data_IF_094026554969
#
_entry.id   IF_094026554969
#
_cell.length_a   1.000
_cell.length_b   1.000
_cell.length_c   1.000
_cell.angle_alpha   90.00
_cell.angle_beta   90.00
_cell.angle_gamma   90.00
#
_symmetry.space_group_name_H-M   'P 1'
#
loop_
_entity.id
_entity.type
_entity.pdbx_description
1 polymer ?
#
# COMPACT_ATOMS: atom_id res chain seq x y z
N UNK A 1 -16.10 9.65 26.59
CA UNK A 1 -14.49 10.64 26.08
C UNK A 1 -15.66 11.29 24.92
N UNK A 2 -16.22 12.33 24.84
CA UNK A 2 -16.83 12.92 23.53
C UNK A 2 -15.73 13.23 22.73
N UNK A 3 -15.30 12.94 21.77
CA UNK A 3 -14.71 13.07 20.66
C UNK A 3 -15.07 14.49 20.04
N UNK A 4 -14.07 15.46 20.67
CA UNK A 4 -14.20 16.65 19.93
C UNK A 4 -14.07 16.97 18.74
N UNK A 5 -15.29 17.19 18.20
CA UNK A 5 -14.91 16.96 16.73
C UNK A 5 -13.49 18.29 16.08
N UNK A 6 -12.65 17.47 15.13
CA UNK A 6 -11.81 18.34 14.65
C UNK A 6 -11.89 19.39 14.14
N UNK A 7 -11.99 20.29 14.13
CA UNK A 7 -12.08 21.50 13.36
C UNK A 7 -11.59 21.91 11.99
N UNK A 8 -12.60 21.40 11.00
CA UNK A 8 -11.55 21.49 9.19
C UNK A 8 -11.20 22.47 8.62
N UNK A 9 -10.45 22.76 8.28
CA UNK A 9 -9.92 24.68 7.59
C UNK A 9 -9.93 24.26 6.38
N UNK A 10 -10.62 24.74 5.63
CA UNK A 10 -10.33 24.30 4.18
C UNK A 10 -9.64 25.92 3.76
N UNK A 11 -8.48 25.49 2.60
CA UNK A 11 -7.89 27.08 2.22
C UNK A 11 -7.48 26.54 0.83
N UNK A 12 -8.10 27.51 -0.02
CA UNK A 12 -7.91 27.65 -1.28
C UNK A 12 -6.14 27.08 -1.76
N UNK A 13 -6.25 26.35 -2.55
CA UNK A 13 -4.88 25.70 -3.26
C UNK A 13 -5.05 25.55 -4.84
N UNK A 14 -3.62 26.07 -5.68
CA UNK A 14 -4.04 26.12 -6.85
C UNK A 14 -3.97 23.86 -7.51
N UNK A 15 -4.89 23.91 -8.63
CA UNK A 15 -4.95 22.40 -9.04
C UNK A 15 -3.53 22.23 -10.04
N UNK A 16 -3.39 21.04 -9.83
CA UNK A 16 -2.17 20.42 -10.31
C UNK A 16 -2.75 19.57 -11.63
N UNK A 17 -1.28 19.21 -12.63
CA UNK A 17 -1.71 18.18 -13.75
C UNK A 17 -2.15 16.59 -13.15
N UNK A 18 -2.73 15.90 -13.96
CA UNK A 18 -2.26 14.24 -13.44
C UNK A 18 -1.41 13.76 -13.85
N UNK A 19 -0.68 14.13 -15.01
CA UNK A 19 0.89 13.53 -15.15
C UNK A 19 1.94 14.40 -14.69
N UNK A 20 2.71 14.01 -14.20
CA UNK A 20 3.78 15.80 -13.82
C UNK A 20 4.88 14.80 -13.44
N UNK A 21 6.09 15.60 -13.65
CA UNK A 21 7.61 15.07 -13.90
C UNK A 21 8.26 14.26 -12.55
N UNK A 22 7.44 14.43 -11.31
CA UNK A 22 7.69 13.41 -10.21
C UNK A 22 7.20 12.00 -10.11
N UNK A 23 6.10 11.86 -10.89
CA UNK A 23 5.11 10.46 -11.32
C UNK A 23 6.19 9.70 -11.54
N UNK A 24 7.01 9.07 -11.95
CA UNK A 24 7.91 7.67 -11.91
C UNK A 24 8.63 7.47 -10.40
N UNK A 25 9.30 8.83 -9.72
CA UNK A 25 9.51 8.53 -8.67
C UNK A 25 8.89 8.08 -7.84
N UNK A 26 7.35 8.53 -7.78
CA UNK A 26 6.65 7.89 -7.08
C UNK A 26 5.83 6.24 -7.65
N UNK A 27 5.57 6.33 -8.49
CA UNK A 27 5.28 4.87 -9.03
C UNK A 27 6.93 4.14 -8.41
N UNK A 28 7.74 4.01 -8.61
CA UNK A 28 8.86 3.07 -8.42
C UNK A 28 8.90 3.04 -6.87
N UNK A 29 8.35 4.23 -5.93
CA UNK A 29 8.22 3.83 -4.33
C UNK A 29 7.08 2.72 -4.48
N UNK A 30 6.16 3.20 -5.23
CA UNK A 30 4.72 2.36 -4.74
C UNK A 30 5.37 1.18 -5.14
N UNK A 31 5.99 0.53 -6.17
CA UNK A 31 6.25 -0.64 -6.85
C UNK A 31 7.07 -1.54 -5.34
N UNK A 32 8.27 -0.54 -4.73
CA UNK A 32 9.21 -1.01 -3.53
C UNK A 32 8.22 -1.56 -3.04
N UNK A 33 7.34 -0.32 -2.04
CA UNK A 33 5.98 -1.11 -1.42
C UNK A 33 5.25 -2.25 -1.71
N UNK A 34 5.08 -2.31 -2.99
CA UNK A 34 4.41 -4.03 -3.19
C UNK A 34 5.49 -5.09 -2.88
N UNK A 35 6.80 -4.72 -3.34
CA UNK A 35 7.62 -5.93 -3.41
C UNK A 35 7.49 -5.89 -1.50
N UNK A 36 8.04 -4.94 -0.84
CA UNK A 36 7.96 -5.57 0.71
C UNK A 36 6.85 -6.25 1.40
N UNK A 37 5.93 -5.64 0.94
CA UNK A 37 4.90 -6.56 0.96
C UNK A 37 4.28 -7.58 0.50
N UNK A 38 5.16 -8.36 -0.53
CA UNK A 38 5.09 -9.71 -0.72
C UNK A 38 5.84 -10.35 0.09
N UNK A 39 7.30 -9.23 0.67
CA UNK A 39 8.01 -10.12 1.70
C UNK A 39 7.23 -10.23 2.77
N UNK A 40 6.53 -9.85 3.43
CA UNK A 40 5.81 -9.48 4.59
C UNK A 40 4.75 -10.80 4.45
N UNK A 41 3.85 -10.78 3.32
CA UNK A 41 3.02 -12.40 3.05
C UNK A 41 3.49 -13.63 3.22
N UNK A 42 4.91 -13.53 2.79
CA UNK A 42 5.52 -14.44 2.96
C UNK A 42 5.69 -15.41 4.52
N UNK A 43 6.04 -14.51 5.22
CA UNK A 43 6.44 -14.29 6.57
C UNK A 43 4.58 -14.62 7.13
N UNK A 44 4.05 -13.88 7.14
CA UNK A 44 2.72 -13.69 7.83
C UNK A 44 2.53 -15.07 7.29
N UNK A 45 2.23 -15.77 6.12
CA UNK A 45 1.44 -16.70 5.68
C UNK A 45 2.11 -17.99 6.25
N UNK A 46 3.87 -18.52 6.61
CA UNK A 46 4.24 -19.18 7.51
C UNK A 46 3.61 -19.48 8.61
N UNK A 47 3.49 -18.02 9.21
CA UNK A 47 2.75 -18.51 10.68
C UNK A 47 1.41 -18.62 10.43
N UNK A 48 0.71 -18.50 10.25
CA UNK A 48 -0.82 -18.49 9.38
C UNK A 48 -1.15 -20.56 9.22
N UNK A 49 -0.01 -21.17 8.87
CA UNK A 49 -0.35 -22.57 8.62
C UNK A 49 -0.24 -22.98 10.05
N UNK A 50 0.33 -22.93 10.76
CA UNK A 50 0.01 -23.26 12.48
C UNK A 50 -1.45 -23.03 12.89
N UNK A 51 -2.28 -21.94 12.05
CA UNK A 51 -3.66 -21.84 12.67
C UNK A 51 -4.45 -22.60 11.79
N UNK A 52 -5.54 -22.74 12.76
CA UNK A 52 -6.77 -23.08 12.57
C UNK A 52 -7.58 -22.74 11.52
N UNK A 53 -8.44 -24.00 10.03
CA UNK A 53 -8.55 -23.14 8.97
C UNK A 53 -9.69 -21.97 9.19
N UNK A 54 -10.22 -21.58 9.85
CA UNK A 54 -11.36 -20.77 9.90
C UNK A 54 -10.73 -19.59 10.46
N UNK A 55 -10.02 -19.30 11.33
CA UNK A 55 -9.14 -18.40 12.14
C UNK A 55 -7.96 -18.09 11.23
N UNK A 56 -7.47 -18.92 10.39
CA UNK A 56 -6.14 -18.53 9.26
C UNK A 56 -7.22 -17.71 8.62
N UNK A 57 -8.59 -17.26 8.12
CA UNK A 57 -8.81 -16.52 6.73
C UNK A 57 -9.27 -15.38 7.48
N UNK A 58 -9.59 -15.31 8.80
CA UNK A 58 -9.89 -14.44 9.67
C UNK A 58 -9.08 -13.48 9.61
N UNK A 59 -7.96 -14.05 9.67
CA UNK A 59 -6.35 -13.21 10.11
C UNK A 59 -5.74 -12.51 9.01
N UNK A 60 -5.64 -13.37 7.80
CA UNK A 60 -5.32 -13.18 6.29
C UNK A 60 -6.33 -11.71 5.30
N UNK A 61 -7.80 -12.18 6.30
CA UNK A 61 -8.74 -10.68 6.26
C UNK A 61 -7.70 -9.14 6.91
N UNK A 62 -7.82 -9.58 8.18
CA UNK A 62 -7.00 -8.70 9.13
C UNK A 62 -5.93 -8.43 8.51
N UNK A 63 -5.08 -8.85 8.25
CA UNK A 63 -4.00 -8.36 7.02
C UNK A 63 -3.83 -7.82 6.27
N UNK A 64 -4.78 -8.24 5.31
CA UNK A 64 -5.31 -7.47 3.99
C UNK A 64 -5.63 -6.29 4.34
N UNK A 65 -6.50 -6.28 5.21
CA UNK A 65 -6.85 -4.50 5.45
C UNK A 65 -6.11 -4.04 6.16
N UNK A 66 -5.34 -4.41 7.04
CA UNK A 66 -3.54 -3.85 7.49
C UNK A 66 -3.12 -3.06 6.62
N UNK A 67 -2.49 -3.89 5.43
CA UNK A 67 -1.97 -3.68 4.49
C UNK A 67 -2.42 -2.50 3.71
N UNK A 68 -3.81 -2.81 3.49
CA UNK A 68 -4.55 -1.84 2.45
C UNK A 68 -4.76 -0.28 3.09
N UNK A 69 -4.84 -0.50 4.71
CA UNK A 69 -4.73 0.63 5.47
C UNK A 69 -3.65 1.46 5.80
N UNK A 70 -2.46 0.73 5.25
CA UNK A 70 -0.93 0.97 5.07
C UNK A 70 -0.74 2.03 3.93
N UNK A 71 -1.18 1.12 3.09
CA UNK A 71 -1.02 2.08 1.31
C UNK A 71 -2.21 3.64 1.45
N UNK A 72 -3.26 3.24 2.09
CA UNK A 72 -4.26 4.34 2.66
C UNK A 72 -3.39 5.39 2.72
N UNK A 73 -2.55 4.99 4.07
CA UNK A 73 -1.67 6.08 4.99
C UNK A 73 -1.17 6.74 4.05
N UNK A 74 -0.28 6.15 3.42
CA UNK A 74 0.73 6.64 2.61
C UNK A 74 0.37 7.04 1.63
N UNK A 75 -0.57 6.86 0.82
CA UNK A 75 -1.68 7.76 -0.20
C UNK A 75 -2.10 9.31 0.30
N UNK A 76 -2.46 8.62 1.83
CA UNK A 76 -2.93 10.28 2.62
C UNK A 76 -2.13 11.39 2.84
N UNK A 77 -1.06 10.98 3.31
CA UNK A 77 0.64 11.48 3.52
C UNK A 77 0.73 12.64 1.76
N UNK A 78 0.81 11.47 0.90
CA UNK A 78 1.18 12.11 -0.27
C UNK A 78 0.09 13.14 -0.59
N UNK A 79 -1.03 13.17 -0.80
CA UNK A 79 -1.99 13.98 -1.12
C UNK A 79 -2.11 15.11 0.03
N UNK A 80 -2.10 14.95 1.17
CA UNK A 80 -1.65 16.42 2.06
C UNK A 80 -0.30 17.23 1.66
N UNK A 81 0.64 16.57 1.32
CA UNK A 81 1.71 17.41 0.67
C UNK A 81 1.79 18.02 -0.63
N UNK A 82 0.71 17.22 -1.15
CA UNK A 82 0.62 18.05 -3.32
C UNK A 82 -0.35 18.99 -2.59
N UNK A 83 -1.14 19.09 -1.60
CA UNK A 83 -2.36 20.11 -1.72
C UNK A 83 -1.37 21.57 -0.82
N UNK A 84 -0.30 20.98 0.05
CA UNK A 84 0.24 22.13 0.94
C UNK A 84 1.00 22.91 0.16
N UNK A 85 1.58 21.87 -1.26
CA UNK A 85 2.29 22.66 -2.25
C UNK A 85 1.42 23.78 -3.40
N UNK A 86 0.24 23.30 -3.07
CA UNK A 86 -0.79 23.91 -3.61
C UNK A 86 -1.17 25.45 -2.84
N UNK A 87 -1.06 25.28 -1.84
CA UNK A 87 -1.51 26.20 -1.46
C UNK A 87 0.06 27.27 -0.96
N UNK A 88 0.99 26.82 -1.11
CA UNK A 88 2.47 27.69 -1.23
C UNK A 88 2.24 27.78 -2.64
N UNK A 89 2.39 27.71 -3.58
CA UNK A 89 1.95 28.03 -5.18
C UNK A 89 0.96 29.15 -5.56
N UNK A 90 -0.36 29.00 -4.52
CA UNK A 90 -1.30 30.01 -4.62
C UNK A 90 -0.75 31.60 -3.74
N UNK A 91 -0.11 31.00 -3.42
CA UNK A 91 0.36 32.31 -2.19
C UNK A 91 1.73 33.37 -2.79
N UNK A 92 2.63 32.42 -3.41
CA UNK A 92 3.28 33.22 -4.61
C UNK A 92 3.01 34.05 -5.03
N UNK A 93 1.54 33.24 -6.38
CA UNK A 93 1.14 34.03 -7.11
C UNK A 93 -0.01 34.87 -6.75
N UNK A 94 -0.29 35.05 -5.63
CA UNK A 94 -0.78 36.39 -5.05
C UNK A 94 0.38 37.35 -4.54
N UNK A 95 1.61 36.92 -4.49
CA UNK A 95 2.49 38.04 -3.99
C UNK A 95 3.18 38.52 -5.56
N UNK A 96 2.83 38.18 -6.50
CA UNK A 96 3.18 38.50 -8.05
C UNK A 96 4.56 37.78 -8.52
N UNK A 97 4.81 36.56 -7.50
CA UNK A 97 5.77 35.15 -8.12
C UNK A 97 5.05 34.88 -8.78
N UNK A 98 6.13 34.59 -10.62
CA UNK A 98 5.54 33.99 -11.36
C UNK A 98 5.48 32.20 -10.79
N UNK A 99 4.80 31.41 -11.09
CA UNK A 99 4.88 30.15 -10.61
C UNK A 99 5.21 29.61 -12.00
N UNK A 100 6.53 28.76 -11.99
CA UNK A 100 6.72 27.54 -12.85
C UNK A 100 5.62 26.86 -12.99
N UNK A 101 5.33 26.80 -14.70
CA UNK A 101 4.69 25.58 -14.99
C UNK A 101 4.71 24.27 -14.49
N UNK A 102 6.04 23.67 -14.20
CA UNK A 102 6.12 22.78 -13.63
C UNK A 102 5.96 22.50 -12.31
N UNK A 103 5.74 23.39 -11.19
CA UNK A 103 5.10 23.25 -10.01
C UNK A 103 3.93 23.74 -9.63
N UNK A 104 2.79 24.34 -10.81
CA UNK A 104 1.61 24.26 -10.63
C UNK A 104 1.50 22.88 -11.28
N UNK A 105 2.12 21.94 -12.48
CA UNK A 105 1.91 20.77 -12.60
C UNK A 105 2.02 19.88 -11.71
N UNK A 106 2.93 20.22 -10.29
CA UNK A 106 2.63 19.09 -8.77
C UNK A 106 1.73 19.30 -8.13
N UNK A 107 0.66 20.53 -8.19
CA UNK A 107 0.01 20.43 -7.05
C UNK A 107 -1.12 19.40 -7.51
N UNK A 108 -1.71 19.48 -6.11
CA UNK A 108 -3.01 18.15 -5.93
C UNK A 108 -3.88 17.86 -7.14
N UNK A 109 -4.15 17.06 -7.77
CA UNK A 109 -4.97 16.33 -8.62
C UNK A 109 -5.67 14.93 -8.36
N UNK A 110 -7.06 14.34 -8.16
CA UNK A 110 -7.50 13.62 -7.46
C UNK A 110 -7.09 12.46 -8.60
N UNK A 111 -6.84 12.93 -9.50
CA UNK A 111 -6.80 11.58 -10.48
C UNK A 111 -5.19 11.09 -10.51
N UNK A 112 -4.33 11.93 -9.66
CA UNK A 112 -2.93 11.30 -9.55
C UNK A 112 -2.41 10.39 -8.80
N UNK A 113 -3.22 10.02 -7.85
CA UNK A 113 -3.21 8.67 -6.97
C UNK A 113 -3.50 7.72 -8.05
N UNK A 114 -4.53 7.56 -8.61
CA UNK A 114 -5.07 6.59 -9.54
C UNK A 114 -4.15 6.03 -10.33
N UNK A 115 -3.48 7.41 -11.22
CA UNK A 115 -2.34 7.60 -12.45
C UNK A 115 -1.19 6.37 -11.66
N UNK A 116 -0.59 6.93 -10.54
CA UNK A 116 0.82 6.68 -9.85
C UNK A 116 0.47 5.33 -9.43
N UNK A 117 -0.58 4.50 -8.73
CA UNK A 117 -0.75 3.34 -8.72
C UNK A 117 -0.93 2.46 -9.74
N UNK A 118 -1.31 3.04 -11.08
CA UNK A 118 -1.57 2.61 -12.31
C UNK A 118 -0.58 1.80 -12.62
N UNK A 119 1.00 3.02 -12.65
CA UNK A 119 2.36 2.59 -13.18
C UNK A 119 2.61 2.04 -12.21
N UNK A 120 2.90 2.26 -11.20
CA UNK A 120 3.83 1.69 -10.16
C UNK A 120 3.56 -0.13 -9.93
N UNK A 121 2.04 -0.47 -10.61
CA UNK A 121 1.72 -1.62 -10.72
C UNK A 121 1.50 -2.35 -11.69
N UNK A 122 1.82 -1.74 -12.53
CA UNK A 122 1.79 -2.39 -13.98
C UNK A 122 3.15 -3.15 -14.78
N UNK A 123 3.98 -3.63 -14.34
CA UNK A 123 4.70 -4.77 -14.61
C UNK A 123 4.36 -5.64 -13.33
N UNK A 124 3.92 -6.03 -12.27
CA UNK A 124 3.19 -7.19 -11.45
C UNK A 124 1.94 -7.57 -12.67
N UNK A 125 1.15 -6.15 -12.96
CA UNK A 125 -0.28 -6.44 -13.49
C UNK A 125 -0.04 -7.24 -14.51
N UNK A 126 0.86 -6.81 -15.64
CA UNK A 126 1.08 -7.52 -17.07
C UNK A 126 1.57 -8.83 -17.12
N UNK A 127 2.87 -9.43 -16.02
CA UNK A 127 3.39 -10.25 -15.25
C UNK A 127 2.02 -11.45 -14.86
N UNK A 128 0.94 -11.08 -14.08
CA UNK A 128 -0.04 -11.37 -13.63
C UNK A 128 -0.97 -11.94 -14.63
N UNK A 129 -1.44 -11.11 -15.52
CA UNK A 129 -2.50 -11.72 -16.76
C UNK A 129 -1.59 -12.80 -17.64
N UNK A 130 -0.07 -12.57 -18.36
CA UNK A 130 0.56 -13.61 -18.75
C UNK A 130 0.60 -14.67 -18.33
N UNK A 131 0.88 -15.04 -16.54
CA UNK A 131 0.31 -16.00 -16.20
C UNK A 131 -0.95 -16.67 -15.67
N UNK A 132 -1.92 -15.86 -15.45
CA UNK A 132 -2.89 -16.13 -15.85
C UNK A 132 -3.85 -16.95 -17.11
N UNK A 133 -2.93 -16.19 -18.62
CA UNK A 133 -3.24 -16.99 -19.34
C UNK A 133 -2.76 -18.23 -19.46
N UNK A 134 -1.32 -18.62 -18.91
CA UNK A 134 -0.75 -19.50 -19.07
C UNK A 134 -0.99 -21.05 -17.69
N UNK A 135 -1.45 -20.41 -16.89
CA UNK A 135 -1.88 -20.91 -15.57
C UNK A 135 -2.60 -22.36 -16.34
N UNK A 136 -2.70 -23.74 -16.22
CA UNK A 136 -3.38 -24.43 -15.96
C UNK A 136 -4.16 -25.17 -14.30
N UNK A 137 -4.59 -25.78 -14.67
CA UNK A 137 -5.65 -26.91 -13.37
C UNK A 137 -4.59 -27.56 -12.83
N UNK A 138 -3.97 -27.38 -11.71
CA UNK A 138 -3.00 -28.08 -11.13
C UNK A 138 -4.00 -29.77 -10.56
N UNK A 139 -3.38 -30.47 -11.36
CA UNK A 139 -4.16 -31.78 -11.22
C UNK A 139 -2.65 -32.71 -10.32
N UNK A 140 -2.94 -33.24 -9.85
CA UNK A 140 -1.86 -33.92 -8.93
C UNK A 140 -1.70 -35.01 -10.23
N UNK A 141 -0.69 -34.85 -10.67
CA UNK A 141 0.47 -35.83 -10.59
C UNK A 141 1.10 -36.53 -9.72
N UNK A 142 1.45 -37.39 -9.95
CA UNK A 142 2.41 -38.15 -8.75
C UNK A 142 3.68 -37.75 -8.61
N UNK A 143 3.69 -37.51 -7.33
CA UNK A 143 4.94 -36.41 -7.13
C UNK A 143 6.21 -37.24 -7.51
N UNK A 144 7.46 -36.07 -7.57
CA UNK A 144 8.62 -36.43 -8.07
C UNK A 144 9.20 -37.59 -7.04
N UNK A 145 10.57 -38.53 -7.40
CA UNK A 145 10.66 -39.52 -6.73
C UNK A 145 11.54 -38.89 -5.33
N UNK A 146 11.42 -39.31 -4.12
CA UNK A 146 11.70 -39.19 -2.92
C UNK A 146 13.70 -39.68 -3.26
N UNK A 147 14.67 -38.26 -2.54
CA UNK A 147 15.32 -38.36 -3.00
C UNK A 147 16.31 -39.50 -2.39
N UNK A 148 15.53 -40.29 -1.21
CA UNK A 148 16.63 -41.96 -1.31
C UNK A 148 15.74 -42.65 -1.98
N UNK A 149 15.22 -42.61 -3.29
CA UNK A 149 14.85 -43.56 -4.05
C UNK A 149 15.75 -43.29 -5.35
N UNK A 150 16.84 -42.30 -5.17
CA UNK A 150 17.57 -42.10 -5.89
C UNK A 150 18.61 -43.55 -6.05
N UNK A 151 19.03 -43.88 -4.74
CA UNK A 151 19.93 -44.57 -4.93
C UNK A 151 19.65 -45.90 -5.32
N UNK A 152 18.15 -46.31 -5.87
CA UNK A 152 18.07 -47.39 -6.59
C UNK A 152 17.94 -47.27 -7.75
N UNK A 153 17.89 -46.17 -8.52
CA UNK A 153 17.96 -45.59 -9.85
C UNK A 153 19.44 -46.63 -10.39
N UNK A 154 20.59 -47.03 -9.89
CA UNK A 154 21.41 -48.00 -10.41
C UNK A 154 21.28 -49.23 -10.75
N UNK A 155 19.78 -49.46 -10.57
CA UNK A 155 19.38 -51.13 -10.66
C UNK A 155 18.37 -50.69 -11.98
N UNK A 156 19.07 -51.34 -13.36
CA UNK A 156 18.00 -50.88 -14.51
C UNK A 156 17.17 -51.14 -15.01
N UNK A 157 16.60 -51.94 -14.23
CA UNK A 157 15.03 -52.45 -14.00
C UNK A 157 14.20 -51.53 -13.42
N UNK A 158 14.59 -50.35 -12.32
CA UNK A 158 14.12 -49.78 -11.89
C UNK A 158 14.42 -47.72 -12.33
N UNK A 159 15.49 -47.78 -12.79
CA UNK A 159 15.84 -46.88 -13.69
C UNK A 159 15.36 -46.17 -14.46
N UNK A 160 14.19 -47.20 -15.38
CA UNK A 160 13.16 -46.75 -16.89
C UNK A 160 11.98 -46.16 -16.32
N UNK A 161 11.43 -47.15 -14.84
CA UNK A 161 10.17 -46.16 -14.14
C UNK A 161 10.67 -45.02 -13.31
N UNK A 162 11.68 -44.99 -12.64
CA UNK A 162 12.00 -43.57 -12.11
C UNK A 162 12.66 -42.64 -12.75
N UNK A 163 12.91 -42.72 -14.13
CA UNK A 163 13.61 -41.95 -14.67
C UNK A 163 11.76 -40.88 -15.57
N UNK A 164 10.67 -41.34 -15.62
CA UNK A 164 9.38 -41.37 -15.93
C UNK A 164 9.20 -39.96 -15.19
N UNK A 165 9.00 -40.24 -13.89
CA UNK A 165 8.73 -39.44 -12.93
C UNK A 165 9.76 -37.65 -12.66
N UNK A 166 11.20 -38.33 -13.49
CA UNK A 166 12.07 -36.84 -13.44
C UNK A 166 12.48 -35.73 -14.15
N UNK A 167 10.89 -34.85 -13.80
CA UNK A 167 11.19 -33.76 -14.16
C UNK A 167 12.06 -32.74 -13.33
N UNK A 168 12.95 -32.36 -13.69
CA UNK A 168 13.88 -31.51 -13.24
C UNK A 168 13.57 -30.23 -13.60
N UNK A 169 12.87 -29.40 -13.39
CA UNK A 169 12.07 -28.30 -13.64
C UNK A 169 13.52 -26.65 -13.54
N UNK A 170 14.10 -26.64 -13.99
CA UNK A 170 15.58 -25.89 -13.67
C UNK A 170 14.72 -24.65 -13.48
N UNK A 171 14.90 -24.06 -12.42
CA UNK A 171 14.27 -22.28 -11.99
C UNK A 171 15.15 -21.45 -12.88
N UNK A 172 14.57 -21.34 -14.11
CA UNK A 172 14.66 -20.11 -14.96
C UNK A 172 14.14 -18.95 -14.00
N UNK A 173 14.25 -17.88 -15.36
CA UNK A 173 13.43 -16.61 -14.58
C UNK A 173 11.82 -16.46 -14.55
N UNK A 174 11.21 -17.32 -15.20
CA UNK A 174 9.83 -17.92 -15.06
C UNK A 174 9.70 -18.14 -13.68
N UNK A 175 10.54 -18.79 -13.07
CA UNK A 175 9.89 -19.92 -11.25
C UNK A 175 9.58 -18.58 -10.56
N UNK A 176 11.33 -17.40 -10.93
CA UNK A 176 11.24 -16.69 -10.08
C UNK A 176 10.44 -15.37 -9.97
N UNK A 177 10.18 -14.76 -11.06
CA UNK A 177 8.85 -14.36 -11.25
C UNK A 177 7.32 -14.96 -11.17
N UNK A 178 6.92 -16.60 -11.11
CA UNK A 178 6.13 -16.95 -10.48
C UNK A 178 6.02 -16.70 -9.30
N UNK A 179 7.09 -17.01 -8.41
CA UNK A 179 7.29 -17.26 -7.22
C UNK A 179 6.54 -15.62 -6.76
N UNK A 180 7.34 -14.26 -7.04
CA UNK A 180 6.84 -13.04 -6.84
C UNK A 180 5.09 -12.89 -6.67
N UNK A 181 5.00 -13.45 -8.00
CA UNK A 181 2.98 -13.08 -7.87
C UNK A 181 2.54 -14.23 -6.79
N UNK A 182 2.79 -15.25 -6.47
CA UNK A 182 2.83 -16.20 -5.38
C UNK A 182 2.58 -15.43 -4.14
N UNK A 183 3.86 -15.20 -4.01
CA UNK A 183 3.98 -14.40 -2.54
C UNK A 183 3.10 -13.03 -2.61
N UNK A 184 2.69 -12.51 -3.52
CA UNK A 184 1.59 -11.48 -3.52
C UNK A 184 0.15 -11.81 -3.38
N UNK A 185 0.13 -12.78 -3.95
CA UNK A 185 -1.47 -13.76 -3.87
C UNK A 185 -1.70 -14.57 -2.65
N UNK A 186 -0.57 -14.39 -1.80
CA UNK A 186 -0.41 -15.53 -0.81
C UNK A 186 -2.14 -14.77 0.39
N UNK A 187 -1.93 -13.95 0.76
CA UNK A 187 -3.50 -13.47 1.51
C UNK A 187 -4.54 -14.04 0.77
N UNK A 188 -4.27 -13.73 -0.07
CA UNK A 188 -5.49 -14.68 -0.98
C UNK A 188 -5.81 -16.33 -1.02
N UNK A 189 -4.87 -17.26 -1.04
CA UNK A 189 -4.56 -18.41 -0.99
C UNK A 189 -5.91 -19.22 -0.29
N UNK A 190 -6.14 -18.30 1.12
CA UNK A 190 -6.75 -19.18 2.29
C UNK A 190 -8.10 -18.43 2.19
N UNK A 191 -8.21 -17.85 1.33
CA UNK A 191 -9.84 -17.81 0.91
C UNK A 191 -10.59 -18.46 0.03
N UNK A 192 -9.91 -19.34 -1.58
CA UNK A 192 -10.09 -19.98 -1.65
C UNK A 192 -10.21 -21.09 -1.58
N UNK A 193 -9.44 -21.78 -0.41
CA UNK A 193 -9.03 -22.74 -0.30
C UNK A 193 -7.98 -23.57 -0.70
N UNK A 194 -6.72 -23.93 0.06
CA UNK A 194 -5.75 -24.56 -0.33
C UNK A 194 -5.80 -25.70 -1.14
N UNK A 195 -7.12 -26.74 -0.69
CA UNK A 195 -7.11 -27.71 -1.03
C UNK A 195 -8.24 -28.60 -2.16
N UNK A 196 -8.50 -27.16 -2.75
CA UNK A 196 -9.66 -27.34 -3.51
C UNK A 196 -8.71 -26.79 -5.04
N UNK A 197 -8.37 -28.28 -6.01
CA UNK A 197 -8.12 -27.45 -7.52
C UNK A 197 -8.20 -26.52 -8.15
N UNK A 198 -9.84 -26.37 -8.08
CA UNK A 198 -10.71 -25.69 -9.18
C UNK A 198 -10.51 -24.23 -8.48
N UNK A 199 -10.75 -23.88 -7.44
CA UNK A 199 -11.00 -22.78 -6.58
C UNK A 199 -9.17 -21.97 -6.75
N UNK A 200 -8.26 -23.09 -6.67
CA UNK A 200 -6.77 -22.61 -6.53
C UNK A 200 -6.84 -21.82 -8.33
N UNK A 201 -7.26 -22.70 -9.38
CA UNK A 201 -7.33 -22.35 -10.18
C UNK A 201 -7.89 -21.11 -10.82
N UNK A 202 -9.78 -20.97 -9.99
CA UNK A 202 -10.01 -19.65 -10.06
C UNK A 202 -9.29 -18.56 -9.62
N UNK A 203 -8.15 -18.48 -8.39
CA UNK A 203 -7.20 -17.27 -7.71
C UNK A 203 -6.54 -17.08 -8.97
N UNK A 204 -5.75 -18.01 -9.26
CA UNK A 204 -5.03 -17.91 -10.42
C UNK A 204 -4.87 -17.28 -11.77
N UNK A 205 -6.15 -17.19 -12.08
CA UNK A 205 -7.02 -16.33 -13.15
C UNK A 205 -7.29 -15.15 -12.52
N UNK A 206 -7.60 -14.79 -11.73
CA UNK A 206 -8.70 -13.39 -10.95
C UNK A 206 -6.95 -12.80 -10.53
N UNK A 207 -5.77 -13.34 -10.61
CA UNK A 207 -4.33 -13.22 -10.08
C UNK A 207 -4.07 -11.44 -10.62
N UNK A 208 -4.54 -11.14 -12.29
CA UNK A 208 -4.54 -9.77 -12.28
C UNK A 208 -5.26 -8.59 -11.43
N UNK A 209 -6.70 -8.71 -11.11
CA UNK A 209 -7.54 -8.03 -10.43
C UNK A 209 -7.05 -8.18 -8.62
N UNK A 210 -6.43 -9.33 -7.99
CA UNK A 210 -6.36 -9.58 -6.56
C UNK A 210 -5.17 -8.88 -6.25
N UNK A 211 -4.02 -9.02 -7.00
CA UNK A 211 -2.65 -8.10 -6.75
C UNK A 211 -2.93 -6.31 -6.66
N UNK A 212 -4.34 -6.22 -7.44
CA UNK A 212 -4.54 -4.24 -6.96
C UNK A 212 -4.89 -3.92 -6.27
N UNK A 213 -5.72 -5.41 -5.31
CA UNK A 213 -6.63 -4.91 -4.16
C UNK A 213 -5.98 -3.91 -2.95
N UNK A 214 -4.85 -4.26 -2.76
CA UNK A 214 -4.03 -3.89 -1.72
C UNK A 214 -3.37 -2.51 -2.14
N UNK A 215 -2.72 -1.84 -3.61
CA UNK A 215 -2.50 -0.83 -4.02
C UNK A 215 -3.57 -0.25 -4.44
N UNK A 216 -4.35 -0.17 -4.09
CA UNK A 216 -5.99 0.63 -4.56
C UNK A 216 -6.23 1.11 -3.43
N UNK A 217 -5.80 0.44 -1.85
CA UNK A 217 -5.86 1.95 -0.70
C UNK A 217 -5.07 2.70 -1.15
N UNK A 218 -3.74 2.91 -1.54
CA UNK A 218 -2.72 4.36 -1.98
C UNK A 218 -3.86 5.32 -2.62
N UNK A 219 -4.33 4.69 -4.03
CA UNK A 219 -5.44 5.65 -4.21
C UNK A 219 -6.30 6.40 -3.66
N UNK A 220 -7.36 5.47 -2.69
CA UNK A 220 -8.08 6.31 -1.96
C UNK A 220 -7.56 7.22 -0.86
N UNK A 221 -6.65 6.31 -0.61
CA UNK A 221 -6.18 7.41 0.41
C UNK A 221 -5.83 8.66 0.04
N UNK A 222 -5.06 8.73 -1.01
CA UNK A 222 -4.79 10.01 -1.96
C UNK A 222 -6.11 11.21 -1.99
N UNK A 223 -6.84 10.40 -2.18
CA UNK A 223 -8.08 11.38 -2.44
C UNK A 223 -8.81 12.24 -0.91
N UNK A 224 -8.07 11.56 -0.03
CA UNK A 224 -8.20 11.97 1.44
C UNK A 224 -7.48 13.26 1.63
N UNK A 225 -6.14 13.60 0.87
CA UNK A 225 -5.41 14.31 1.06
C UNK A 225 -5.73 16.15 1.70
N UNK A 226 -6.74 16.08 1.03
CA UNK A 226 -7.47 17.99 1.25
C UNK A 226 -8.10 17.88 2.53
N UNK A 227 -8.96 16.78 2.86
CA UNK A 227 -9.66 16.35 4.19
C UNK A 227 -8.11 16.39 4.96
N UNK A 228 -7.52 15.76 5.46
CA UNK A 228 -6.25 15.54 5.99
C UNK A 228 -5.47 16.79 6.19
N UNK A 229 -5.39 17.76 5.13
CA UNK A 229 -4.62 18.95 4.90
C UNK A 229 -5.32 20.08 5.94
N UNK A 230 -6.83 19.93 5.91
CA UNK A 230 -7.73 20.98 6.24
C UNK A 230 -8.11 20.55 8.00
N UNK A 231 -7.64 19.58 8.13
CA UNK A 231 -7.28 19.15 9.80
C UNK A 231 -6.23 19.44 10.51
N UNK A 232 -5.08 19.48 9.66
CA UNK A 232 -4.06 20.42 10.26
C UNK A 232 -4.38 21.52 10.25
N UNK A 233 -4.55 22.38 9.84
CA UNK A 233 -4.98 23.71 9.65
C UNK A 233 -6.36 24.18 10.95
N UNK A 234 -6.97 23.12 11.10
CA UNK A 234 -7.61 23.21 12.23
C UNK A 234 -6.93 22.73 13.33
N UNK A 235 -6.28 21.87 13.53
CA UNK A 235 -5.17 21.61 14.99
C UNK A 235 -4.38 23.05 15.33
N UNK A 236 -4.00 23.32 14.19
CA UNK A 236 -3.36 24.54 14.22
C UNK A 236 -4.31 25.94 14.82
N UNK A 237 -4.84 26.50 14.14
CA UNK A 237 -6.11 27.16 14.73
C UNK A 237 -6.43 27.01 15.93
N UNK A 238 -6.80 25.60 16.89
CA UNK A 238 -7.28 25.27 17.79
C UNK A 238 -5.66 25.18 18.69
N UNK A 239 -4.59 25.32 18.27
CA UNK A 239 -3.10 25.43 18.93
C UNK A 239 -3.13 27.12 19.29
N UNK A 240 -2.96 27.97 18.17
CA UNK A 240 -3.19 29.66 18.82
C UNK A 240 -4.18 30.14 19.35
N UNK A 241 -5.47 29.67 19.31
CA UNK A 241 -6.23 29.48 20.69
C UNK A 241 -5.80 29.54 21.38
N UNK A 242 -5.64 28.23 22.17
CA UNK A 242 -5.40 27.80 23.34
C UNK A 242 -3.81 28.62 23.57
N UNK A 243 -2.93 28.96 22.85
CA UNK A 243 -1.79 29.80 23.49
C UNK A 243 -2.03 31.33 23.48
N UNK A 244 -3.08 31.80 23.02
CA UNK A 244 -3.94 32.98 22.87
C UNK A 244 -4.50 33.14 24.85
N UNK A 245 -5.27 32.46 25.09
CA UNK A 245 -5.57 32.24 25.94
C UNK A 245 -4.82 32.08 27.01
N UNK A 246 -3.50 31.11 26.86
CA UNK A 246 -2.60 31.12 28.32
C UNK A 246 -1.66 32.97 28.46
N UNK A 247 -1.73 33.39 27.39
CA UNK A 247 -0.99 34.36 27.03
C UNK A 247 -1.86 35.68 27.93
N UNK A 248 -3.43 35.39 27.33
CA UNK A 248 -4.09 36.42 28.47
C UNK A 248 -4.19 36.50 29.52
N UNK A 249 -3.85 35.04 30.11
CA UNK A 249 -3.87 34.26 31.82
C UNK A 249 -2.74 35.27 32.07
N UNK A 250 -1.64 35.15 31.47
CA UNK A 250 -0.59 35.15 32.33
C UNK A 250 -0.03 36.97 32.08
N UNK A 251 -0.62 37.62 31.41
CA UNK A 251 -0.97 39.27 31.12
C UNK A 251 -2.16 39.49 32.57
N UNK A 252 -2.89 39.01 32.57
CA UNK A 252 -4.13 39.10 33.83
C UNK A 252 -3.23 38.57 34.93
N UNK A 253 -2.88 37.48 35.48
CA UNK A 253 -2.02 37.32 36.30
C UNK A 253 -1.01 38.25 36.50
N UNK A 254 0.22 38.20 35.65
CA UNK A 254 1.12 39.89 35.90
C UNK A 254 -0.07 41.12 36.14
N UNK A 255 -0.81 42.03 35.69
CA UNK A 255 -1.57 42.77 36.03
C UNK A 255 -2.31 43.14 37.84
N UNK A 256 -2.57 41.94 37.91
CA UNK A 256 -2.81 41.51 39.50
C UNK A 256 -1.80 41.50 40.54
N UNK A 257 -0.84 41.27 40.50
CA UNK A 257 0.30 41.22 41.02
C UNK A 257 0.92 42.57 40.69
N UNK A 258 1.25 43.08 40.21
CA UNK A 258 1.78 44.45 39.99
C UNK A 258 0.41 45.52 40.91
N UNK A 259 -0.81 45.48 40.85
CA UNK A 259 -1.70 46.05 41.24
C UNK A 259 -1.28 46.25 43.00
N UNK A 260 -1.00 44.89 43.21
CA UNK A 260 -1.07 44.14 44.72
C UNK A 260 -0.32 44.70 45.50
N UNK A 261 1.68 45.55 44.72
CA UNK A 261 2.46 46.12 45.05
C UNK A 261 2.54 47.19 45.33
N UNK A 262 1.41 48.30 44.52
CA UNK A 262 1.11 49.89 44.75
C UNK A 262 0.58 50.44 46.14
N UNK A 263 0.38 49.22 46.91
CA UNK A 263 -0.85 49.94 47.89
C UNK A 263 -0.23 49.68 49.26
N UNK A 264 1.02 49.73 49.22
CA UNK A 264 2.14 49.65 50.51
C UNK A 264 3.08 50.82 50.84
#
# INVERSE_FOLDING_TARGET
>A
MQKKDRKLIYKPYAKGKALSKQMPRRAVRIMLLILITAIFYLFTGQILVMVGGFLRIILSAIILVLVMGFFYYEGAVHGEEDVGLGEIVLSRSSEGQESTLDEQANCYNPLKGFVSVAVGILPFFIMAVVFAMITQKQVYKLGVLPSWLTAFQRHRDIEIALNYYNQSVSMGLEGVLRIIIRMLLFPFVHFFGADNASNMFLMERLSPLLICVAPLGYAVGYLSGPKRRASVHGDIAEGKKRQRVKTLREIKKRRQGSEGNRIV
#
